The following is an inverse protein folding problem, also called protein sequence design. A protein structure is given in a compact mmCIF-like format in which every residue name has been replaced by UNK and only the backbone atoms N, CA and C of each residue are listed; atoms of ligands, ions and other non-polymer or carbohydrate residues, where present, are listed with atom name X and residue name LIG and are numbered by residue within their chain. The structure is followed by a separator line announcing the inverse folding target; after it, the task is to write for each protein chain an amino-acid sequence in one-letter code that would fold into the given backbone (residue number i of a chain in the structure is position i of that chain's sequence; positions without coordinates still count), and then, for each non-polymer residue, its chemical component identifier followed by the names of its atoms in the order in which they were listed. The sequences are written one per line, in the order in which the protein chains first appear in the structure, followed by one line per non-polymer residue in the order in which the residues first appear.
data_IF_258151325752
#
_entry.id   IF_258151325752
#
_cell.length_a   1.000
_cell.length_b   1.000
_cell.length_c   1.000
_cell.angle_alpha   90.00
_cell.angle_beta   90.00
_cell.angle_gamma   90.00
#
_symmetry.space_group_name_H-M   'P 1'
#
loop_
_entity.id
_entity.type
_entity.pdbx_description
1 polymer ?
#
# COMPACT_ATOMS: atom_id res chain seq x y z
N UNK A 1 -23.10 50.24 0.90
CA UNK A 1 -22.34 49.31 1.52
C UNK A 1 -21.85 48.34 0.30
N UNK A 2 -20.61 49.01 0.14
CA UNK A 2 -19.72 48.14 -1.24
C UNK A 2 -19.17 46.91 -0.19
N UNK A 3 -20.03 45.70 -0.58
CA UNK A 3 -19.10 44.17 -0.42
C UNK A 3 -17.70 44.28 -1.53
N UNK A 4 -16.89 44.34 -1.21
CA UNK A 4 -15.56 43.69 -1.21
C UNK A 4 -15.71 42.75 -1.34
N UNK A 5 -15.98 41.77 -3.03
CA UNK A 5 -15.97 40.53 -2.87
C UNK A 5 -14.53 40.23 -2.69
N UNK A 6 -14.21 39.43 -1.90
CA UNK A 6 -13.00 38.87 -1.48
C UNK A 6 -12.50 37.95 -2.86
N UNK A 7 -11.40 37.97 -2.66
CA UNK A 7 -10.67 37.13 -4.06
C UNK A 7 -9.62 36.52 -3.42
N UNK A 8 -9.94 35.14 -4.02
CA UNK A 8 -8.52 34.14 -3.77
C UNK A 8 -8.39 33.71 -4.75
N UNK A 9 -6.77 33.45 -4.89
CA UNK A 9 -6.04 33.22 -5.94
C UNK A 9 -5.84 31.61 -6.29
N UNK A 10 -6.71 31.32 -7.62
CA UNK A 10 -6.68 29.36 -8.16
C UNK A 10 -5.53 28.87 -8.13
N UNK A 11 -4.86 27.79 -7.29
CA UNK A 11 -3.29 27.34 -7.53
C UNK A 11 -3.32 26.60 -8.82
N UNK A 12 -4.28 26.08 -9.65
CA UNK A 12 -4.42 25.72 -10.61
C UNK A 12 -4.55 26.38 -11.76
N UNK A 13 -5.05 27.36 -11.76
CA UNK A 13 -4.79 28.30 -13.00
C UNK A 13 -4.42 29.24 -12.58
N UNK A 14 -3.80 29.97 -11.67
CA UNK A 14 -2.94 31.33 -11.47
C UNK A 14 -3.93 32.18 -11.79
N UNK A 15 -5.23 32.35 -11.42
CA UNK A 15 -6.10 33.70 -11.86
C UNK A 15 -6.61 33.91 -10.70
N UNK A 16 -7.00 34.91 -10.33
CA UNK A 16 -7.51 35.85 -9.25
C UNK A 16 -9.18 35.92 -9.54
N UNK A 17 -9.74 34.95 -8.94
CA UNK A 17 -11.19 34.51 -8.88
C UNK A 17 -11.75 34.89 -7.52
N UNK A 18 -13.41 35.50 -7.37
CA UNK A 18 -13.96 35.40 -6.40
C UNK A 18 -14.58 34.03 -5.51
N UNK A 19 -14.32 34.31 -4.28
CA UNK A 19 -14.37 33.39 -2.98
C UNK A 19 -15.73 32.90 -3.79
N UNK A 20 -15.74 31.67 -3.81
CA UNK A 20 -16.93 30.58 -4.70
C UNK A 20 -16.11 28.99 -4.15
N UNK A 21 -17.11 28.00 -3.81
CA UNK A 21 -16.59 26.26 -4.26
C UNK A 21 -15.46 26.16 -4.82
N UNK A 22 -16.04 26.66 -6.51
CA UNK A 22 -14.78 25.94 -7.06
C UNK A 22 -14.11 27.38 -8.12
N UNK A 23 -12.98 27.35 -8.72
CA UNK A 23 -12.82 28.36 -9.42
C UNK A 23 -13.52 28.35 -10.89
N UNK A 24 -14.00 29.66 -11.06
CA UNK A 24 -15.21 29.84 -12.10
C UNK A 24 -14.74 29.64 -13.49
N UNK A 25 -13.10 29.37 -13.73
CA UNK A 25 -11.94 29.56 -15.41
C UNK A 25 -11.62 27.80 -15.14
N UNK A 26 -11.32 27.23 -14.15
CA UNK A 26 -10.91 25.67 -14.04
C UNK A 26 -11.75 24.81 -13.49
N UNK A 27 -12.46 25.15 -12.82
CA UNK A 27 -13.03 24.62 -12.37
C UNK A 27 -12.68 23.72 -10.55
N UNK A 28 -11.46 23.93 -10.46
CA UNK A 28 -10.69 23.95 -8.77
C UNK A 28 -11.40 24.03 -7.67
N UNK A 29 -11.36 22.66 -7.42
CA UNK A 29 -12.57 22.96 -5.52
C UNK A 29 -11.54 23.80 -4.78
N UNK A 30 -11.96 24.98 -4.88
CA UNK A 30 -11.65 26.19 -3.74
C UNK A 30 -12.04 25.85 -1.95
N UNK A 31 -13.14 25.14 -1.85
CA UNK A 31 -13.36 25.13 -0.40
C UNK A 31 -12.04 24.13 0.20
N UNK A 32 -11.59 23.29 -0.60
CA UNK A 32 -10.38 22.83 0.23
C UNK A 32 -9.30 23.53 0.92
N UNK A 33 -9.18 24.60 0.36
CA UNK A 33 -8.24 25.61 0.81
C UNK A 33 -8.33 26.48 2.14
N UNK A 34 -10.37 26.63 2.45
CA UNK A 34 -10.47 27.22 3.54
C UNK A 34 -10.67 26.65 4.54
N UNK A 35 -10.64 24.98 4.49
CA UNK A 35 -10.29 24.03 4.79
C UNK A 35 -8.77 24.06 5.78
N UNK A 36 -7.38 24.18 4.69
CA UNK A 36 -6.31 24.54 5.59
C UNK A 36 -6.15 25.92 6.22
N UNK A 37 -6.72 26.93 5.74
CA UNK A 37 -6.87 28.19 6.11
C UNK A 37 -7.25 28.23 7.68
N UNK A 38 -8.76 27.60 7.78
CA UNK A 38 -9.05 27.52 9.12
C UNK A 38 -8.41 26.99 10.38
N UNK A 39 -7.66 25.92 9.65
CA UNK A 39 -6.76 25.10 10.22
C UNK A 39 -6.02 25.58 10.87
N UNK A 40 -4.74 26.59 10.26
CA UNK A 40 -3.64 27.49 10.56
C UNK A 40 -3.72 28.46 11.63
N UNK A 41 -5.39 28.98 11.16
CA UNK A 41 -5.65 30.02 11.95
C UNK A 41 -6.20 29.78 13.54
N UNK A 42 -6.67 28.47 13.80
CA UNK A 42 -6.92 27.81 14.82
C UNK A 42 -5.35 27.53 15.63
N UNK A 43 -4.90 27.52 14.79
CA UNK A 43 -3.83 27.16 15.98
C UNK A 43 -3.01 28.25 16.01
N UNK A 44 -3.19 30.07 15.86
CA UNK A 44 -3.32 30.82 16.14
C UNK A 44 -4.21 31.81 16.86
N UNK A 45 -4.07 31.54 18.42
CA UNK A 45 -4.64 32.32 19.31
C UNK A 45 -4.08 32.21 20.67
N UNK A 46 -4.14 33.87 21.02
CA UNK A 46 -2.68 33.82 21.65
C UNK A 46 -2.32 33.60 23.72
N UNK A 47 -0.60 33.52 23.55
CA UNK A 47 -0.59 33.07 25.08
C UNK A 47 0.13 34.41 25.26
N UNK A 48 -0.31 35.36 25.97
CA UNK A 48 0.52 36.52 26.82
C UNK A 48 1.42 36.22 27.63
N UNK A 49 2.38 36.97 27.19
CA UNK A 49 3.64 37.59 27.57
C UNK A 49 4.64 36.59 28.69
N UNK A 50 5.85 36.59 28.03
CA UNK A 50 7.24 36.30 28.69
C UNK A 50 8.34 36.99 27.32
N UNK A 51 8.83 38.30 27.34
CA UNK A 51 9.91 38.24 26.82
C UNK A 51 10.83 38.62 27.89
N UNK A 52 12.27 38.60 27.82
CA UNK A 52 13.20 38.92 26.05
C UNK A 52 14.90 37.78 25.96
N UNK A 53 14.74 37.40 24.90
CA UNK A 53 16.03 37.27 24.40
C UNK A 53 17.17 36.62 24.71
N UNK A 54 17.53 35.25 24.08
CA UNK A 54 18.71 35.43 23.83
C UNK A 54 19.10 35.32 22.11
N UNK A 55 19.44 36.15 21.53
CA UNK A 55 20.12 35.53 19.97
C UNK A 55 21.19 34.62 19.86
N UNK A 56 21.19 34.06 19.55
CA UNK A 56 22.37 33.59 18.58
C UNK A 56 22.52 32.82 17.41
N UNK A 57 23.09 33.65 16.76
CA UNK A 57 23.36 33.74 15.05
C UNK A 57 23.84 32.01 14.59
N UNK A 58 22.84 30.99 14.03
CA UNK A 58 23.34 30.04 13.37
C UNK A 58 23.91 30.37 11.88
N UNK A 59 24.86 31.27 12.08
CA UNK A 59 25.44 30.66 10.74
C UNK A 59 26.77 30.18 10.73
N UNK A 60 26.50 28.66 10.96
CA UNK A 60 27.41 27.62 10.67
C UNK A 60 27.94 27.88 9.20
N UNK A 61 29.24 28.39 8.88
CA UNK A 61 29.90 28.02 7.61
C UNK A 61 30.46 26.83 7.58
N UNK A 62 29.90 26.04 7.17
CA UNK A 62 30.57 24.42 6.69
C UNK A 62 32.20 24.69 6.00
N UNK A 63 33.49 24.63 6.79
CA UNK A 63 34.73 24.26 6.45
C UNK A 63 34.76 22.86 6.38
N UNK A 64 35.27 22.48 4.62
CA UNK A 64 35.36 20.95 4.41
C UNK A 64 36.84 20.29 5.29
N UNK A 65 36.85 19.67 5.87
CA UNK A 65 38.21 18.67 6.72
C UNK A 65 39.13 19.07 6.12
N UNK A 66 40.68 19.06 6.12
CA UNK A 66 41.70 19.20 5.68
C UNK A 66 42.22 17.64 5.71
N UNK A 67 42.66 16.97 4.76
CA UNK A 67 43.40 16.12 5.05
C UNK A 67 44.57 15.98 5.41
N UNK A 68 44.58 15.57 6.98
CA UNK A 68 45.80 15.65 7.93
C UNK A 68 46.64 14.49 7.17
N UNK A 69 47.33 14.66 6.01
CA UNK A 69 48.82 13.00 5.72
C UNK A 69 49.43 13.28 7.36
N UNK A 70 49.22 12.14 7.97
CA UNK A 70 50.41 11.81 8.92
C UNK A 70 51.05 10.27 8.79
N UNK A 71 52.12 11.01 8.64
CA UNK A 71 53.48 9.56 8.06
C UNK A 71 53.50 8.33 8.90
N UNK A 72 53.85 7.40 8.29
CA UNK A 72 54.00 5.83 9.01
C UNK A 72 55.45 6.52 9.74
N UNK A 73 56.01 5.55 10.83
CA UNK A 73 57.07 5.03 11.04
C UNK A 73 56.80 4.16 12.89
N UNK A 74 57.45 3.67 13.21
CA UNK A 74 57.70 1.87 12.94
C UNK A 74 57.38 1.24 14.29
N UNK A 75 57.07 0.08 14.23
CA UNK A 75 56.89 -0.62 15.55
C UNK A 75 58.39 -1.16 16.37
N UNK A 76 57.94 -1.33 17.45
CA UNK A 76 58.88 -2.24 18.15
C UNK A 76 59.05 -3.21 18.57
N UNK A 77 59.70 -4.09 17.95
CA UNK A 77 60.15 -5.55 18.83
C UNK A 77 59.90 -5.78 19.54
N UNK A 78 59.44 -7.42 19.74
CA UNK A 78 59.13 -8.65 20.55
C UNK A 78 60.29 -8.67 21.64
N UNK A 79 60.09 -8.87 22.99
CA UNK A 79 61.19 -9.93 23.61
C UNK A 79 60.39 -10.36 24.40
N UNK A 80 60.60 -11.67 24.80
CA UNK A 80 59.97 -13.12 24.79
C UNK A 80 59.55 -13.63 26.45
N UNK A 81 58.63 -14.15 26.80
CA UNK A 81 57.36 -14.62 27.91
C UNK A 81 58.76 -14.93 29.17
N UNK A 82 58.41 -15.33 30.21
CA UNK A 82 58.68 -15.98 31.13
C UNK A 82 57.37 -17.26 31.48
N UNK A 83 57.28 -18.46 31.50
CA UNK A 83 56.24 -19.26 32.30
C UNK A 83 56.51 -19.64 33.19
N UNK A 84 55.91 -20.62 34.10
CA UNK A 84 54.55 -20.26 34.91
C UNK A 84 54.76 -20.82 36.42
N UNK A 85 54.29 -20.88 37.22
CA UNK A 85 53.39 -21.72 38.42
C UNK A 85 53.58 -20.60 40.01
N UNK A 86 53.13 -20.76 40.55
CA UNK A 86 51.95 -22.09 40.79
C UNK A 86 50.50 -21.55 41.65
N UNK A 87 49.69 -22.76 41.29
CA UNK A 87 48.47 -22.65 42.04
C UNK A 87 47.94 -22.23 43.26
N UNK A 88 46.97 -21.56 43.08
CA UNK A 88 46.00 -20.94 44.40
C UNK A 88 44.87 -21.92 44.24
N UNK A 89 44.31 -22.60 45.09
CA UNK A 89 43.28 -23.44 45.53
C UNK A 89 42.75 -22.30 46.25
N UNK A 90 41.43 -22.30 45.61
CA UNK A 90 40.40 -21.36 46.51
C UNK A 90 39.01 -22.25 46.41
N UNK A 91 38.39 -22.34 48.00
CA UNK A 91 37.51 -23.15 48.15
C UNK A 91 35.83 -22.74 47.65
N UNK A 92 35.14 -24.22 47.41
CA UNK A 92 33.69 -23.59 46.93
C UNK A 92 33.20 -22.97 47.74
N UNK A 93 32.36 -21.85 47.15
CA UNK A 93 31.09 -21.94 47.76
C UNK A 93 29.40 -21.61 47.04
N UNK A 94 29.11 -22.78 46.90
CA UNK A 94 27.69 -23.23 46.98
C UNK A 94 26.42 -22.16 46.06
N UNK A 95 25.86 -22.48 45.00
CA UNK A 95 24.44 -22.25 44.66
C UNK A 95 23.71 -21.60 45.24
N UNK A 96 22.83 -20.45 44.92
CA UNK A 96 21.43 -20.06 45.34
C UNK A 96 20.71 -21.22 44.89
N UNK A 97 20.17 -22.42 45.33
CA UNK A 97 18.99 -22.78 44.79
C UNK A 97 17.98 -22.04 44.61
N UNK A 98 16.90 -22.17 43.47
CA UNK A 98 16.17 -21.72 43.40
C UNK A 98 14.74 -22.50 44.31
N UNK A 99 14.03 -21.83 45.13
CA UNK A 99 13.29 -21.49 45.64
C UNK A 99 11.68 -21.34 45.18
N UNK A 100 11.41 -22.07 44.18
CA UNK A 100 10.35 -22.29 43.30
C UNK A 100 9.06 -21.86 44.50
N UNK A 101 8.04 -21.33 45.38
CA UNK A 101 7.23 -21.59 46.08
C UNK A 101 6.41 -21.62 45.38
N UNK A 102 5.62 -22.67 45.83
CA UNK A 102 4.38 -23.24 44.95
C UNK A 102 2.91 -22.51 45.78
N UNK A 103 2.02 -22.56 44.60
CA UNK A 103 0.56 -22.03 44.68
C UNK A 103 0.23 -22.83 45.92
N UNK A 104 -0.77 -22.45 46.59
CA UNK A 104 -1.75 -23.05 46.54
C UNK A 104 -2.77 -22.41 46.94
N UNK A 105 -4.51 -22.46 46.29
CA UNK A 105 -5.64 -22.50 46.35
C UNK A 105 -6.59 -21.29 46.60
N UNK A 106 -7.59 -21.29 45.55
CA UNK A 106 -8.94 -20.82 46.15
C UNK A 106 -9.54 -20.12 46.89
N UNK A 107 -10.01 -18.76 46.44
CA UNK A 107 -11.11 -18.62 47.24
C UNK A 107 -11.71 -18.11 45.58
N UNK A 108 -12.90 -18.15 45.37
CA UNK A 108 -13.99 -17.65 44.62
C UNK A 108 -14.26 -16.08 45.20
N UNK A 109 -13.63 -15.02 44.58
CA UNK A 109 -14.27 -13.70 45.11
C UNK A 109 -15.19 -13.38 44.02
N UNK A 110 -16.79 -13.49 44.90
CA UNK A 110 -17.69 -13.78 44.65
C UNK A 110 -18.27 -11.63 43.94
N UNK A 111 -18.05 -11.36 42.51
CA UNK A 111 -17.90 -10.36 42.11
C UNK A 111 -19.54 -10.11 41.52
N UNK A 112 -20.34 -9.66 42.38
CA UNK A 112 -21.08 -9.21 42.10
C UNK A 112 -21.55 -8.26 40.74
N UNK A 113 -22.31 -8.28 39.97
CA UNK A 113 -22.50 -7.45 38.48
C UNK A 113 -23.48 -6.54 39.35
N UNK A 114 -22.93 -5.63 38.74
CA UNK A 114 -24.16 -4.04 38.81
C UNK A 114 -24.80 -4.40 37.75
N UNK A 115 -26.00 -5.16 37.76
CA UNK A 115 -27.25 -5.73 37.21
C UNK A 115 -27.44 -3.71 37.02
N UNK A 116 -27.32 -3.49 35.29
CA UNK A 116 -27.69 -1.98 34.77
C UNK A 116 -28.65 -2.45 33.62
N UNK A 117 -29.44 -2.48 34.04
CA UNK A 117 -31.07 -2.30 32.36
C UNK A 117 -30.76 -0.86 32.26
N UNK A 118 -30.77 -0.87 30.70
CA UNK A 118 -30.83 0.13 30.54
C UNK A 118 -32.13 -0.02 29.81
N UNK A 119 -33.23 0.70 30.48
CA UNK A 119 -34.45 1.41 29.41
C UNK A 119 -34.06 1.63 28.44
N UNK A 120 -33.99 0.43 27.60
CA UNK A 120 -34.33 1.64 25.84
C UNK A 120 -35.76 1.36 25.86
N UNK A 121 -36.36 3.29 25.83
CA UNK A 121 -37.56 3.19 25.65
C UNK A 121 -37.62 3.15 24.10
N UNK A 122 -38.35 1.85 23.59
CA UNK A 122 -38.25 1.95 22.54
C UNK A 122 -39.31 2.40 21.73
N UNK A 123 -39.29 3.69 20.76
CA UNK A 123 -40.16 4.17 19.69
C UNK A 123 -39.93 3.61 18.90
N UNK A 124 -41.94 2.99 18.83
CA UNK A 124 -41.98 2.22 17.71
C UNK A 124 -42.06 2.97 16.65
N UNK A 125 -41.59 3.79 15.36
CA UNK A 125 -41.92 4.76 14.32
C UNK A 125 -41.74 3.50 13.25
N UNK A 126 -42.58 2.89 13.46
CA UNK A 126 -43.46 2.55 11.99
C UNK A 126 -42.51 2.28 10.45
N UNK A 127 -42.31 1.08 10.27
CA UNK A 127 -42.24 -0.02 9.57
C UNK A 127 -43.46 -0.09 8.81
N UNK A 128 -43.23 1.44 7.71
CA UNK A 128 -44.31 1.11 6.88
C UNK A 128 -43.95 -0.09 5.57
N UNK A 129 -44.37 -0.93 5.45
CA UNK A 129 -44.17 -2.37 4.47
C UNK A 129 -45.38 -1.82 3.22
N UNK A 130 -45.52 -1.57 2.06
CA UNK A 130 -46.47 -1.86 1.63
C UNK A 130 -46.40 -3.15 0.84
N UNK A 131 -46.93 -3.70 0.83
CA UNK A 131 -47.76 -4.96 -0.23
C UNK A 131 -49.10 -4.57 -0.79
N UNK A 132 -49.38 -5.42 -1.65
CA UNK A 132 -48.72 -5.36 -2.99
C UNK A 132 -49.13 -4.79 -4.37
N UNK A 133 -49.03 -4.24 -5.45
CA UNK A 133 -49.65 -4.13 -6.26
C UNK A 133 -49.99 -5.02 -7.78
N UNK A 134 -51.00 -5.49 -8.07
CA UNK A 134 -51.17 -6.86 -8.65
C UNK A 134 -50.90 -6.67 -9.95
N UNK A 135 -50.42 -8.06 -10.38
CA UNK A 135 -50.27 -8.51 -11.95
C UNK A 135 -50.92 -8.42 -12.79
N UNK A 136 -51.19 -7.15 -13.60
CA UNK A 136 -52.50 -6.95 -14.38
C UNK A 136 -51.85 -8.18 -15.84
N UNK A 137 -52.59 -9.18 -15.39
CA UNK A 137 -52.88 -10.20 -16.63
C UNK A 137 -53.60 -9.55 -17.68
N UNK A 138 -53.21 -9.21 -18.78
CA UNK A 138 -53.83 -9.01 -19.78
C UNK A 138 -53.76 -10.09 -20.85
N UNK A 139 -54.42 -10.91 -20.81
CA UNK A 139 -54.45 -12.23 -22.22
C UNK A 139 -56.09 -11.52 -22.74
N UNK A 140 -55.80 -11.09 -23.90
CA UNK A 140 -57.45 -11.45 -24.64
C UNK A 140 -57.02 -11.44 -26.29
N UNK A 141 -56.90 -12.41 -27.14
CA UNK A 141 -57.79 -12.79 -28.41
C UNK A 141 -57.40 -11.67 -29.23
N UNK A 142 -56.61 -12.77 -30.31
CA UNK A 142 -56.53 -13.14 -31.31
C UNK A 142 -57.46 -12.81 -32.55
N UNK A 143 -56.19 -13.06 -33.74
CA UNK A 143 -56.81 -13.34 -35.43
C UNK A 143 -57.02 -12.24 -36.25
N UNK A 144 -56.12 -12.24 -37.33
CA UNK A 144 -56.68 -12.11 -38.82
C UNK A 144 -54.91 -12.17 -39.59
N UNK A 145 -55.28 -13.65 -40.03
CA UNK A 145 -54.54 -13.77 -41.54
C UNK A 145 -54.35 -12.42 -42.10
N UNK A 146 -53.53 -12.23 -43.34
CA UNK A 146 -54.10 -11.93 -44.80
C UNK A 146 -52.41 -12.19 -45.36
N UNK A 147 -52.65 -13.78 -46.09
CA UNK A 147 -51.97 -13.71 -47.15
C UNK A 147 -52.08 -12.81 -48.48
N UNK A 148 -50.88 -12.53 -48.90
CA UNK A 148 -50.33 -13.00 -50.51
C UNK A 148 -48.94 -11.83 -50.89
N UNK A 149 -48.31 -13.37 -52.13
CA UNK A 149 -47.15 -12.53 -52.41
C UNK A 149 -47.51 -11.86 -53.84
N UNK A 150 -46.41 -11.44 -54.14
CA UNK A 150 -46.26 -11.95 -55.78
C UNK A 150 -44.89 -12.49 -55.80
N UNK A 151 -44.79 -13.51 -56.70
CA UNK A 151 -43.58 -13.74 -57.38
C UNK A 151 -42.81 -12.89 -58.52
N UNK A 152 -41.55 -13.33 -58.97
CA UNK A 152 -41.02 -12.65 -59.71
C UNK A 152 -39.90 -13.36 -59.94
N UNK A 153 -39.99 -14.35 -61.55
CA UNK A 153 -38.94 -15.20 -62.09
C UNK A 153 -37.83 -14.98 -62.54
N UNK A 154 -37.17 -15.70 -62.13
CA UNK A 154 -35.57 -16.03 -62.89
C UNK A 154 -35.57 -15.60 -64.58
N UNK A 155 -34.06 -15.23 -65.11
CA UNK A 155 -32.71 -16.27 -65.07
C UNK A 155 -31.80 -15.03 -66.19
N UNK A 156 -30.23 -15.54 -66.30
CA UNK A 156 -29.58 -16.12 -65.47
C UNK A 156 -27.82 -14.95 -65.73
N UNK A 157 -27.02 -15.30 -64.92
CA UNK A 157 -25.97 -14.77 -65.00
C UNK A 157 -24.91 -14.41 -65.90
N UNK A 158 -24.33 -13.45 -65.65
CA UNK A 158 -22.84 -13.79 -65.59
C UNK A 158 -21.69 -13.52 -64.57
N UNK A 159 -21.27 -15.01 -63.70
CA UNK A 159 -19.66 -14.89 -63.36
C UNK A 159 -18.82 -13.53 -63.40
N UNK A 160 -19.06 -13.11 -61.85
CA UNK A 160 -17.64 -12.25 -61.12
C UNK A 160 -17.56 -12.81 -60.09
N UNK A 161 -16.05 -13.47 -59.64
CA UNK A 161 -15.81 -14.24 -58.98
C UNK A 161 -15.36 -12.73 -57.89
N UNK A 162 -16.13 -13.36 -56.13
CA UNK A 162 -16.24 -12.67 -55.19
C UNK A 162 -14.91 -12.37 -54.67
N UNK A 163 -14.07 -11.38 -54.83
CA UNK A 163 -12.58 -11.17 -53.89
C UNK A 163 -12.89 -11.40 -52.71
N UNK A 164 -12.04 -12.16 -51.90
CA UNK A 164 -12.61 -12.49 -50.76
C UNK A 164 -11.57 -11.22 -49.92
N UNK A 165 -12.86 -10.66 -49.03
CA UNK A 165 -12.34 -9.52 -48.72
C UNK A 165 -11.64 -10.34 -47.23
N UNK A 166 -10.22 -10.03 -46.59
CA UNK A 166 -9.67 -10.51 -45.41
C UNK A 166 -10.23 -10.11 -44.25
N UNK A 167 -11.46 -11.10 -43.82
CA UNK A 167 -11.66 -11.29 -41.87
C UNK A 167 -10.47 -10.22 -41.43
N UNK A 168 -10.94 -9.07 -41.31
CA UNK A 168 -10.17 -8.24 -40.20
C UNK A 168 -10.80 -9.39 -38.97
N UNK A 169 -9.96 -10.24 -38.26
CA UNK A 169 -9.54 -10.37 -37.19
C UNK A 169 -9.69 -9.30 -36.11
N UNK A 170 -10.26 -8.66 -35.80
CA UNK A 170 -10.90 -8.06 -34.63
C UNK A 170 -10.20 -8.73 -33.82
N UNK A 171 -8.59 -8.59 -32.78
CA UNK A 171 -8.41 -9.18 -32.11
C UNK A 171 -9.61 -8.62 -30.21
N UNK A 172 -10.17 -9.53 -30.27
CA UNK A 172 -10.87 -9.72 -28.98
C UNK A 172 -9.73 -9.82 -27.96
N UNK A 173 -9.20 -8.22 -27.42
CA UNK A 173 -8.63 -8.70 -26.66
C UNK A 173 -9.09 -8.66 -25.38
N UNK A 174 -8.73 -10.19 -24.36
CA UNK A 174 -9.44 -10.62 -23.05
C UNK A 174 -9.28 -9.64 -22.07
N UNK A 175 -10.04 -9.28 -20.98
CA UNK A 175 -10.17 -8.74 -19.56
C UNK A 175 -8.95 -9.00 -19.37
N UNK A 176 -8.23 -10.03 -19.40
CA UNK A 176 -6.39 -10.55 -18.83
C UNK A 176 -5.76 -9.43 -19.63
N UNK A 177 -5.84 -9.67 -20.58
CA UNK A 177 -4.63 -9.20 -21.76
C UNK A 177 -5.02 -7.86 -21.47
N UNK A 178 -5.88 -6.80 -21.24
CA UNK A 178 -6.23 -5.21 -21.27
C UNK A 178 -5.45 -4.98 -19.85
N UNK A 179 -5.94 -6.21 -18.33
CA UNK A 179 -5.15 -5.57 -17.58
C UNK A 179 -3.57 -6.15 -17.17
N UNK A 180 -2.81 -6.97 -18.23
CA UNK A 180 -1.74 -6.78 -18.48
C UNK A 180 -1.12 -5.46 -18.96
N UNK A 181 -1.95 -4.72 -19.87
CA UNK A 181 -1.17 -4.09 -20.67
C UNK A 181 -1.49 -2.65 -19.49
N UNK A 182 -2.40 -3.14 -19.08
CA UNK A 182 -2.53 -1.30 -17.91
C UNK A 182 -1.90 -1.33 -17.09
N UNK A 183 -1.21 -2.88 -16.08
CA UNK A 183 -0.09 -3.12 -15.36
C UNK A 183 1.12 -2.74 -15.68
N UNK A 184 1.69 -2.78 -17.36
CA UNK A 184 3.15 -2.20 -17.38
C UNK A 184 3.42 -0.24 -17.26
N UNK A 185 1.66 0.00 -18.05
CA UNK A 185 1.63 1.44 -17.86
C UNK A 185 1.73 1.79 -16.53
N UNK A 186 0.78 1.82 -15.43
CA UNK A 186 0.84 1.84 -14.48
C UNK A 186 2.41 1.76 -13.43
N UNK A 187 3.34 1.09 -13.75
CA UNK A 187 4.52 0.62 -13.38
C UNK A 187 5.32 1.95 -13.95
N UNK A 188 4.87 2.90 -14.69
CA UNK A 188 5.86 3.91 -15.02
C UNK A 188 5.63 5.30 -14.23
N UNK A 189 4.49 5.42 -13.59
CA UNK A 189 3.89 6.76 -13.08
C UNK A 189 4.38 6.79 -11.35
N UNK A 190 4.33 5.83 -10.85
CA UNK A 190 4.33 5.59 -9.38
C UNK A 190 5.67 6.03 -8.83
N UNK A 191 5.74 7.26 -8.19
CA UNK A 191 6.99 7.86 -7.11
C UNK A 191 6.77 7.12 -5.13
N UNK A 192 7.73 6.57 -5.14
CA UNK A 192 7.13 5.50 -3.97
C UNK A 192 7.03 6.71 -3.15
N UNK A 193 6.63 6.84 -1.67
CA UNK A 193 6.83 7.73 -0.34
C UNK A 193 8.05 7.35 -0.10
N UNK A 194 8.65 8.05 1.22
CA UNK A 194 9.85 7.63 1.90
C UNK A 194 9.56 6.77 2.54
N UNK A 195 8.16 6.97 3.13
CA UNK A 195 7.96 5.09 4.12
C UNK A 195 8.02 4.59 3.27
N UNK A 196 7.00 4.59 2.22
CA UNK A 196 6.76 2.71 1.53
C UNK A 196 8.14 2.27 1.26
N UNK A 197 9.24 3.04 0.70
CA UNK A 197 10.54 2.68 0.69
C UNK A 197 11.51 2.20 1.17
N UNK A 198 11.35 3.08 2.73
CA UNK A 198 12.11 2.39 3.41
C UNK A 198 11.83 1.11 3.84
N UNK A 199 10.47 1.18 4.29
CA UNK A 199 10.15 -0.52 4.35
C UNK A 199 10.42 -1.44 3.65
N UNK A 200 10.42 -1.39 1.86
CA UNK A 200 10.58 -2.06 1.34
C UNK A 200 12.54 -2.45 1.53
N UNK A 201 12.98 -0.96 1.41
CA UNK A 201 14.33 -1.17 1.06
C UNK A 201 14.91 -2.41 2.70
N UNK A 202 14.59 -2.01 4.06
CA UNK A 202 14.62 -2.20 5.04
C UNK A 202 14.25 -4.05 4.77
N UNK A 203 13.16 -4.32 4.10
CA UNK A 203 12.67 -5.75 4.16
C UNK A 203 13.86 -6.31 3.12
N UNK A 204 13.89 -6.12 1.90
CA UNK A 204 14.93 -6.29 1.24
C UNK A 204 16.21 -7.03 1.86
N UNK A 205 16.98 -5.70 2.70
CA UNK A 205 18.20 -5.90 3.36
C UNK A 205 18.37 -7.11 4.26
N UNK A 206 17.04 -7.26 4.54
CA UNK A 206 16.60 -8.20 5.71
C UNK A 206 17.02 -9.80 5.10
N UNK A 207 16.29 -9.94 4.16
CA UNK A 207 16.27 -11.31 2.78
C UNK A 207 17.84 -11.16 3.39
N UNK A 208 18.56 -10.28 2.35
CA UNK A 208 19.59 -10.33 1.75
C UNK A 208 21.12 -11.09 2.85
N UNK A 209 20.66 -10.08 4.11
CA UNK A 209 21.24 -10.75 5.42
C UNK A 209 21.14 -12.03 5.97
N UNK A 210 19.86 -12.29 5.83
CA UNK A 210 19.36 -13.92 6.38
C UNK A 210 20.38 -15.02 5.08
N UNK A 211 20.32 -14.63 3.71
CA UNK A 211 20.73 -15.49 2.86
C UNK A 211 22.21 -15.90 3.23
N UNK A 212 22.75 -14.38 3.21
CA UNK A 212 24.67 -14.52 3.89
C UNK A 212 24.66 -14.92 4.99
N UNK A 213 23.97 -14.92 5.95
CA UNK A 213 24.30 -15.50 7.53
C UNK A 213 23.69 -16.61 7.05
N UNK A 214 23.38 -17.33 6.14
CA UNK A 214 22.71 -19.11 5.78
C UNK A 214 23.72 -19.62 4.94
N UNK A 215 24.50 -19.02 4.35
CA UNK A 215 26.32 -18.87 3.34
C UNK A 215 27.14 -18.74 4.13
N UNK A 216 27.35 -17.77 5.46
CA UNK A 216 28.52 -18.13 6.14
C UNK A 216 28.40 -19.31 6.96
N UNK A 217 27.70 -19.62 7.44
CA UNK A 217 26.92 -20.72 8.76
C UNK A 217 27.84 -22.43 7.66
N UNK A 218 27.31 -22.11 6.60
CA UNK A 218 27.77 -23.14 5.44
C UNK A 218 28.76 -23.39 4.90
N UNK A 219 29.64 -22.09 4.95
CA UNK A 219 30.95 -22.14 4.92
C UNK A 219 31.78 -22.20 5.96
N UNK A 220 31.08 -22.91 7.06
CA UNK A 220 31.65 -23.07 8.25
C UNK A 220 32.67 -21.82 9.15
N UNK A 221 32.28 -20.45 8.73
CA UNK A 221 32.90 -19.12 8.99
C UNK A 221 32.50 -18.55 10.26
N UNK A 222 31.44 -19.11 10.70
CA UNK A 222 30.58 -18.92 12.15
C UNK A 222 30.40 -19.78 12.94
N UNK A 223 30.29 -19.91 14.26
CA UNK A 223 29.66 -20.79 15.39
C UNK A 223 28.74 -20.51 15.23
N UNK A 224 27.63 -21.69 15.67
CA UNK A 224 26.27 -22.41 15.51
C UNK A 224 25.34 -20.76 16.50
N UNK A 225 26.10 -21.19 17.65
CA UNK A 225 26.04 -19.81 18.58
C UNK A 225 25.28 -18.58 17.82
N UNK A 226 26.90 -17.86 18.34
CA UNK A 226 26.57 -17.05 17.47
C UNK A 226 25.89 -16.30 15.60
N UNK A 227 25.60 -17.11 15.49
CA UNK A 227 25.00 -17.06 13.95
C UNK A 227 23.48 -17.63 14.46
N UNK A 228 22.89 -18.21 15.37
CA UNK A 228 21.84 -18.29 16.16
C UNK A 228 20.66 -17.08 16.66
N UNK A 229 21.87 -16.24 17.33
CA UNK A 229 21.56 -15.35 18.04
C UNK A 229 21.46 -14.18 16.87
N UNK A 230 22.09 -14.05 16.51
CA UNK A 230 22.12 -13.31 14.78
C UNK A 230 20.67 -13.37 14.12
N UNK A 231 20.72 -14.47 13.40
CA UNK A 231 19.68 -15.08 12.55
C UNK A 231 18.43 -14.84 13.35
N UNK A 232 17.95 -15.20 14.80
CA UNK A 232 16.94 -15.04 15.42
C UNK A 232 16.66 -13.31 15.31
N UNK A 233 17.19 -12.42 15.64
CA UNK A 233 16.82 -11.16 15.17
C UNK A 233 16.49 -10.62 13.98
N UNK A 234 17.52 -11.25 12.73
CA UNK A 234 16.95 -10.79 11.45
C UNK A 234 15.84 -11.66 11.14
N UNK A 235 15.18 -12.88 11.73
CA UNK A 235 13.91 -13.51 11.76
C UNK A 235 12.95 -12.17 12.17
N UNK A 236 12.58 -11.97 13.57
CA UNK A 236 12.11 -11.19 14.29
C UNK A 236 11.78 -9.75 13.45
N UNK A 237 12.75 -9.41 13.47
CA UNK A 237 12.82 -8.12 12.46
C UNK A 237 12.30 -7.89 10.94
N UNK A 238 12.33 -9.35 10.33
CA UNK A 238 11.89 -9.21 8.89
C UNK A 238 9.96 -9.79 8.98
N UNK A 239 9.47 -10.41 10.27
CA UNK A 239 8.53 -10.30 10.47
C UNK A 239 7.97 -9.28 11.00
N UNK A 240 8.42 -8.44 11.40
CA UNK A 240 8.43 -6.72 11.66
C UNK A 240 7.95 -5.93 10.13
N UNK A 241 9.33 -6.56 9.75
CA UNK A 241 8.82 -5.49 7.93
C UNK A 241 7.99 -6.13 7.00
N UNK A 242 7.22 -7.50 7.30
CA UNK A 242 6.27 -7.96 6.30
C UNK A 242 4.96 -7.75 7.07
N UNK A 243 4.74 -7.27 8.33
CA UNK A 243 3.74 -6.69 8.68
C UNK A 243 3.50 -5.51 8.28
N UNK A 244 4.37 -4.63 8.31
CA UNK A 244 4.17 -3.39 8.15
C UNK A 244 4.27 -2.94 6.83
N UNK A 245 4.61 -3.55 5.82
CA UNK A 245 4.22 -3.75 4.25
C UNK A 245 3.00 -4.18 4.04
N UNK A 246 2.10 -5.44 4.88
CA UNK A 246 0.82 -5.69 4.84
C UNK A 246 0.04 -5.06 5.39
N UNK A 247 0.17 -4.43 6.38
CA UNK A 247 -0.42 -3.16 6.85
C UNK A 247 -0.54 -2.19 5.75
N UNK A 248 0.33 -1.45 4.97
CA UNK A 248 0.49 -0.50 4.15
C UNK A 248 -0.43 -0.97 2.57
N UNK A 249 0.05 -2.50 2.31
CA UNK A 249 -0.87 -2.58 1.49
C UNK A 249 -2.24 -2.95 1.58
N UNK A 250 -2.89 -3.25 2.85
CA UNK A 250 -4.14 -3.60 3.30
C UNK A 250 -4.94 -1.65 3.41
N UNK A 251 -3.94 -1.00 3.82
CA UNK A 251 -4.58 0.69 3.89
C UNK A 251 -4.68 1.14 2.05
N UNK A 252 -3.86 0.63 1.38
CA UNK A 252 -3.90 1.27 -0.17
C UNK A 252 -4.67 0.56 -1.01
N UNK A 253 -5.45 -1.08 -0.51
CA UNK A 253 -6.51 -1.48 -0.40
C UNK A 253 -7.77 -0.77 -0.03
N UNK A 254 -7.86 -0.53 0.99
CA UNK A 254 -9.20 -0.05 1.35
C UNK A 254 -9.05 1.26 1.16
N UNK A 255 -8.12 2.48 0.59
CA UNK A 255 -7.90 3.85 0.38
C UNK A 255 -8.71 3.90 -1.72
N UNK A 256 -8.16 2.16 -2.25
CA UNK A 256 -8.59 2.00 -3.75
C UNK A 256 -10.04 1.98 -3.72
N UNK A 257 -10.36 1.03 -2.60
CA UNK A 257 -11.92 0.61 -2.78
C UNK A 257 -13.10 1.94 -2.97
N UNK A 258 -12.16 3.02 -1.73
CA UNK A 258 -13.17 3.99 -1.36
C UNK A 258 -13.05 4.94 -2.77
N UNK A 259 -11.61 5.22 -3.33
CA UNK A 259 -11.58 6.02 -4.88
C UNK A 259 -12.32 5.62 -5.75
N UNK A 260 -12.47 3.82 -6.01
CA UNK A 260 -12.96 3.35 -7.27
C UNK A 260 -14.76 3.55 -6.68
N UNK A 261 -14.81 3.61 -6.04
CA UNK A 261 -16.49 3.85 -5.46
C UNK A 261 -17.00 5.31 -5.88
N UNK A 262 -15.70 6.18 -5.43
CA UNK A 262 -16.39 7.88 -5.47
C UNK A 262 -15.67 8.19 -7.31
N UNK A 263 -15.27 7.06 -7.71
CA UNK A 263 -14.93 7.57 -8.94
C UNK A 263 -16.23 6.81 -9.73
N UNK A 264 -16.91 5.73 -9.64
CA UNK A 264 -18.01 5.26 -10.45
C UNK A 264 -18.95 6.39 -9.93
N UNK A 265 -19.01 6.69 -9.22
CA UNK A 265 -20.22 7.72 -8.68
C UNK A 265 -20.10 9.15 -9.35
N UNK A 266 -19.07 9.75 -9.55
CA UNK A 266 -18.73 10.69 -10.13
C UNK A 266 -18.79 10.63 -11.60
N UNK A 267 -18.80 9.67 -12.20
CA UNK A 267 -19.07 9.26 -13.40
C UNK A 267 -20.50 9.08 -14.10
N UNK A 268 -21.10 8.89 -12.73
CA UNK A 268 -22.82 8.27 -12.75
C UNK A 268 -23.46 9.94 -13.11
N UNK A 269 -23.07 10.87 -12.17
CA UNK A 269 -23.32 11.91 -11.83
C UNK A 269 -22.97 13.06 -13.19
N UNK A 270 -22.20 12.85 -13.83
CA UNK A 270 -21.73 13.56 -14.84
C UNK A 270 -22.41 12.82 -16.09
N UNK A 271 -22.63 11.48 -16.37
CA UNK A 271 -23.46 10.89 -17.57
C UNK A 271 -25.04 11.57 -17.38
N UNK A 272 -25.45 11.66 -15.79
CA UNK A 272 -26.86 12.24 -15.80
C UNK A 272 -26.66 14.12 -15.52
N UNK A 273 -26.29 14.76 -15.30
CA UNK A 273 -26.13 15.84 -16.04
C UNK A 273 -25.64 15.95 -17.66
N UNK A 274 -25.21 15.03 -18.56
CA UNK A 274 -25.46 14.96 -19.72
C UNK A 274 -26.57 14.96 -20.36
N UNK A 275 -27.30 13.87 -19.94
CA UNK A 275 -28.42 13.86 -19.96
C UNK A 275 -29.45 14.54 -19.66
N UNK A 276 -29.75 15.25 -18.29
CA UNK A 276 -30.03 16.58 -18.18
C UNK A 276 -29.98 17.64 -18.80
N UNK A 277 -28.63 17.64 -19.70
CA UNK A 277 -28.76 18.86 -20.60
C UNK A 277 -28.87 18.69 -21.90
N UNK A 278 -29.36 17.22 -22.34
CA UNK A 278 -29.74 16.92 -23.87
C UNK A 278 -31.08 17.07 -23.78
N UNK A 279 -32.08 16.61 -22.35
CA UNK A 279 -33.83 16.54 -22.23
C UNK A 279 -34.02 18.22 -22.20
N UNK A 280 -33.18 18.90 -21.92
CA UNK A 280 -33.03 20.42 -21.43
C UNK A 280 -33.76 20.68 -20.33
N UNK A 281 -33.79 19.93 -19.39
CA UNK A 281 -34.12 19.71 -17.72
C UNK A 281 -32.45 21.10 -17.31
N UNK A 282 -31.06 20.85 -17.58
CA UNK A 282 -30.39 21.28 -17.08
C UNK A 282 -30.23 22.70 -18.51
N UNK A 283 -30.04 24.26 -17.95
CA UNK A 283 -29.49 24.74 -18.80
C UNK A 283 -27.79 25.00 -18.78
N UNK A 284 -28.16 25.93 -19.79
CA UNK A 284 -26.44 26.18 -19.98
C UNK A 284 -25.41 26.51 -19.28
N UNK A 285 -25.95 27.01 -18.30
CA UNK A 285 -25.03 27.49 -17.27
C UNK A 285 -25.11 26.64 -16.32
N UNK A 286 -25.65 26.06 -15.75
CA UNK A 286 -25.80 25.23 -14.76
C UNK A 286 -24.48 23.43 -15.24
N UNK A 287 -24.65 23.50 -16.75
CA UNK A 287 -24.06 22.53 -17.66
C UNK A 287 -22.30 23.11 -17.69
N UNK A 288 -22.49 24.28 -17.78
CA UNK A 288 -21.21 24.98 -17.90
C UNK A 288 -20.02 24.96 -16.39
N UNK A 289 -20.95 24.92 -15.29
CA UNK A 289 -20.44 25.42 -13.90
C UNK A 289 -20.06 23.58 -13.67
N UNK A 290 -21.21 22.89 -14.02
CA UNK A 290 -20.64 21.35 -13.05
C UNK A 290 -20.10 20.43 -13.88
N UNK A 291 -20.34 20.36 -15.47
CA UNK A 291 -19.45 19.67 -15.93
C UNK A 291 -17.83 19.74 -16.04
N UNK A 292 -17.27 21.07 -16.08
CA UNK A 292 -15.68 20.64 -15.51
C UNK A 292 -15.42 20.50 -14.24
N UNK A 293 -16.41 20.84 -13.19
CA UNK A 293 -16.38 19.97 -11.68
C UNK A 293 -15.77 18.70 -12.21
N UNK A 294 -16.89 17.90 -12.69
CA UNK A 294 -17.38 16.42 -12.74
C UNK A 294 -16.36 16.07 -13.34
N UNK A 295 -15.43 16.50 -14.41
CA UNK A 295 -14.49 16.26 -15.42
C UNK A 295 -13.04 15.73 -14.81
N UNK A 296 -12.88 17.19 -13.59
CA UNK A 296 -11.73 17.23 -13.31
C UNK A 296 -11.91 16.35 -11.67
N UNK A 297 -12.94 16.03 -10.94
CA UNK A 297 -13.40 14.61 -10.06
C UNK A 297 -12.51 13.74 -10.68
N UNK A 298 -13.36 13.28 -11.88
CA UNK A 298 -12.98 12.13 -12.82
C UNK A 298 -11.48 11.78 -13.01
N UNK A 299 -10.98 12.79 -13.44
CA UNK A 299 -9.53 12.52 -13.85
C UNK A 299 -8.44 13.15 -12.75
N UNK A 300 -8.89 13.62 -11.85
CA UNK A 300 -8.25 13.44 -10.09
C UNK A 300 -8.34 11.92 -9.47
N UNK A 301 -9.79 11.37 -9.49
CA UNK A 301 -9.57 10.42 -8.87
C UNK A 301 -8.76 8.90 -9.98
N UNK A 302 -8.63 9.08 -11.15
CA UNK A 302 -8.18 8.17 -12.02
C UNK A 302 -6.93 8.05 -11.93
N UNK A 303 -6.44 9.74 -11.75
CA UNK A 303 -4.66 9.56 -11.32
C UNK A 303 -4.82 8.73 -9.79
N UNK A 304 -5.28 9.14 -8.53
CA UNK A 304 -5.36 8.49 -7.57
C UNK A 304 -5.38 7.31 -7.39
N UNK A 305 -6.11 6.60 -8.30
CA UNK A 305 -6.35 4.85 -8.43
C UNK A 305 -5.40 4.43 -8.95
N UNK A 306 -4.85 5.43 -10.30
CA UNK A 306 -3.15 4.49 -10.82
C UNK A 306 -2.32 5.01 -9.56
N UNK A 307 -1.92 5.61 -8.84
CA UNK A 307 -1.03 5.76 -8.02
C UNK A 307 -0.92 4.87 -6.77
N UNK A 308 -2.02 4.72 -6.17
CA UNK A 308 -2.66 3.50 -5.29
C UNK A 308 -2.04 1.92 -5.89
N UNK A 309 -2.66 1.90 -7.24
CA UNK A 309 -2.03 0.78 -7.88
C UNK A 309 -1.03 0.84 -7.97
N UNK A 310 -0.36 1.51 -8.60
CA UNK A 310 1.43 1.82 -8.41
C UNK A 310 1.79 1.52 -6.99
N UNK A 311 1.30 1.88 -5.56
CA UNK A 311 1.26 1.49 -4.93
C UNK A 311 1.87 -0.05 -3.91
N UNK A 312 0.54 -0.22 -4.56
CA UNK A 312 0.54 -1.49 -3.76
C UNK A 312 1.38 -2.86 -4.94
N UNK A 313 1.30 -2.44 -5.72
CA UNK A 313 2.34 -3.23 -7.08
C UNK A 313 3.67 -3.56 -6.69
N UNK A 314 4.36 -1.38 -6.14
CA UNK A 314 5.76 -1.30 -6.18
C UNK A 314 5.93 -2.40 -4.63
N UNK A 315 4.96 -2.27 -3.68
CA UNK A 315 4.83 -3.10 -2.18
C UNK A 315 4.80 -4.94 -2.40
N UNK A 316 4.28 -5.48 -3.26
CA UNK A 316 4.09 -6.58 -3.96
C UNK A 316 5.66 -7.13 -4.38
N UNK A 317 6.19 -6.06 -5.20
CA UNK A 317 7.15 -6.72 -6.20
C UNK A 317 8.53 -6.15 -5.62
N UNK A 318 9.15 -6.93 -4.51
CA UNK A 318 10.22 -6.86 -3.25
C UNK A 318 11.18 -7.55 -4.41
N UNK A 319 11.04 -8.45 -5.81
CA UNK A 319 12.32 -9.15 -6.66
C UNK A 319 12.62 -8.21 -7.08
N UNK A 320 12.60 -7.16 -7.30
CA UNK A 320 12.87 -5.80 -8.21
C UNK A 320 14.10 -5.24 -7.46
N UNK A 321 13.99 -5.32 -5.94
CA UNK A 321 14.88 -4.67 -5.13
C UNK A 321 15.68 -5.47 -4.63
N UNK A 322 15.65 -6.65 -4.39
CA UNK A 322 17.26 -7.77 -4.23
C UNK A 322 17.68 -7.88 -5.46
N UNK A 323 18.98 -7.97 -5.10
CA UNK A 323 19.48 -8.44 -6.14
C UNK A 323 19.77 -9.68 -6.78
N UNK A 324 19.32 -10.14 -8.12
CA UNK A 324 19.50 -10.95 -8.71
C UNK A 324 19.86 -12.35 -8.39
N UNK A 325 21.83 -12.36 -7.70
CA UNK A 325 22.08 -13.03 -7.72
C UNK A 325 21.83 -13.97 -5.92
N UNK A 326 21.26 -13.03 -4.78
CA UNK A 326 21.00 -13.29 -3.78
C UNK A 326 19.35 -13.99 -4.08
N UNK A 327 18.55 -13.45 -5.13
CA UNK A 327 17.19 -14.16 -5.48
C UNK A 327 17.53 -15.39 -6.09
N UNK A 328 18.86 -15.79 -6.90
CA UNK A 328 19.07 -16.96 -7.64
C UNK A 328 19.69 -18.32 -6.56
N UNK A 329 20.21 -17.42 -5.49
CA UNK A 329 20.32 -18.18 -4.18
C UNK A 329 19.25 -18.42 -3.44
N UNK A 330 18.45 -17.73 -2.87
CA UNK A 330 17.42 -17.87 -2.27
C UNK A 330 16.67 -18.98 -3.22
N UNK A 331 16.43 -19.32 -4.53
CA UNK A 331 15.77 -19.89 -5.03
C UNK A 331 16.04 -20.95 -5.21
N UNK A 332 17.83 -21.48 -4.92
CA UNK A 332 18.66 -22.97 -5.48
C UNK A 332 18.38 -23.21 -3.91
N UNK A 333 18.28 -22.27 -2.53
CA UNK A 333 18.10 -22.96 -1.26
C UNK A 333 17.16 -23.26 -1.13
N UNK A 334 15.96 -22.93 -2.04
CA UNK A 334 14.40 -22.89 -1.20
C UNK A 334 13.48 -23.97 -2.41
N UNK A 335 14.31 -24.40 -3.62
CA UNK A 335 13.46 -25.30 -4.50
C UNK A 335 14.56 -26.30 -4.65
N UNK A 336 15.77 -26.63 -4.21
CA UNK A 336 16.12 -27.87 -4.52
C UNK A 336 18.04 -28.14 -3.88
N UNK A 337 18.27 -26.96 -2.99
CA UNK A 337 19.23 -27.82 -2.22
C UNK A 337 19.35 -28.18 -0.56
N UNK A 338 18.19 -27.73 0.12
CA UNK A 338 18.26 -28.21 1.37
C UNK A 338 19.23 -29.24 1.89
N UNK A 339 19.76 -30.07 1.11
CA UNK A 339 20.27 -31.23 0.96
C UNK A 339 22.16 -30.67 1.66
N UNK A 340 22.49 -29.71 1.27
CA UNK A 340 23.80 -29.22 1.23
C UNK A 340 23.17 -28.46 2.64
N UNK A 341 22.26 -28.23 3.45
CA UNK A 341 22.30 -27.95 5.50
C UNK A 341 22.14 -28.60 5.55
N UNK A 342 21.44 -29.43 5.60
CA UNK A 342 21.64 -31.05 6.27
C UNK A 342 22.79 -31.85 6.31
N UNK A 343 24.05 -31.43 5.46
CA UNK A 343 25.12 -32.15 5.44
C UNK A 343 26.00 -30.80 6.31
N UNK A 344 26.19 -29.92 7.00
CA UNK A 344 26.74 -29.03 8.02
C UNK A 344 26.72 -30.04 8.93
N UNK A 345 28.30 -30.14 9.08
CA UNK A 345 28.51 -30.71 10.60
C UNK A 345 28.37 -30.22 11.83
N UNK A 346 28.23 -30.25 13.17
CA UNK A 346 28.10 -29.12 14.16
C UNK A 346 27.09 -28.58 14.32
N UNK A 347 26.04 -28.40 13.66
CA UNK A 347 24.81 -27.67 13.15
C UNK A 347 23.30 -28.58 13.84
N UNK A 348 22.50 -28.05 15.20
CA UNK A 348 21.37 -28.93 15.06
C UNK A 348 20.97 -28.99 14.37
N UNK A 349 19.44 -29.60 14.46
CA UNK A 349 18.70 -29.90 13.43
C UNK A 349 17.92 -29.03 13.48
N UNK A 350 17.11 -28.66 14.53
CA UNK A 350 16.39 -27.36 14.74
C UNK A 350 16.86 -26.42 13.90
N UNK A 351 17.91 -25.35 14.46
CA UNK A 351 18.53 -24.76 13.75
C UNK A 351 18.27 -24.82 12.29
N UNK A 352 19.08 -25.92 11.44
CA UNK A 352 18.71 -26.18 10.05
C UNK A 352 16.93 -26.20 9.76
N UNK A 353 15.89 -26.85 10.45
CA UNK A 353 14.90 -26.74 10.13
C UNK A 353 14.21 -24.69 10.22
N UNK A 354 14.85 -24.47 11.40
CA UNK A 354 14.26 -22.67 10.98
C UNK A 354 14.96 -21.88 10.25
N UNK A 355 15.94 -22.35 9.85
CA UNK A 355 16.50 -21.59 8.52
C UNK A 355 15.66 -21.73 7.09
N UNK A 356 15.25 -23.16 6.98
CA UNK A 356 14.96 -23.45 6.13
C UNK A 356 13.07 -23.22 5.89
N UNK A 357 12.77 -22.93 6.96
CA UNK A 357 11.27 -22.42 7.33
C UNK A 357 11.63 -20.93 6.50
N UNK A 358 12.17 -19.87 7.23
CA UNK A 358 12.48 -18.80 7.01
C UNK A 358 13.38 -18.01 5.85
N UNK A 359 13.89 -19.33 5.15
CA UNK A 359 14.37 -18.97 3.53
C UNK A 359 12.70 -19.09 3.16
N UNK A 360 12.04 -20.50 3.15
CA UNK A 360 10.84 -20.56 2.01
C UNK A 360 9.99 -19.38 2.35
N UNK A 361 10.10 -18.71 4.03
CA UNK A 361 9.23 -17.59 4.08
C UNK A 361 9.53 -15.90 3.01
N UNK A 362 10.76 -16.01 3.19
CA UNK A 362 11.77 -15.16 2.41
C UNK A 362 11.50 -15.22 0.85
N UNK A 363 11.16 -16.43 -0.13
CA UNK A 363 11.12 -16.79 -1.40
C UNK A 363 9.39 -16.58 -1.41
N UNK A 364 9.02 -16.95 -0.70
CA UNK A 364 7.41 -17.09 -0.60
C UNK A 364 7.05 -14.99 -0.69
N UNK A 365 7.52 -14.39 0.03
CA UNK A 365 7.68 -12.96 0.16
C UNK A 365 8.06 -12.36 -1.10
N UNK A 366 9.07 -12.56 -1.85
CA UNK A 366 9.90 -12.20 -2.92
C UNK A 366 8.71 -12.36 -4.14
N UNK A 367 8.52 -13.80 -4.21
CA UNK A 367 7.35 -14.07 -5.35
C UNK A 367 6.17 -13.52 -5.17
N UNK A 368 5.60 -12.70 -4.48
CA UNK A 368 4.30 -11.94 -4.29
C UNK A 368 3.19 -13.46 -4.19
#
# INVERSE_FOLDING_TARGET
MTTSSEVIHCPNCKEDVPRTLYCLNCGYPLYKLEQEEKVEDQAEEPVTETEPEVKVDMSVEYEPPQETFMVEEPEPEVEPAPEPEPEVEIEVEEEPEAIWEQAPEEKPAETSEPDYEPEIEEDPETIWEPEPEPEAEVESETVSELEEEPETVFEPEPTHEPVIDPEIEQEVITKEEREEYMMDEIMMEYAPDPLSKEVMDNLAKNITLKVRLVRLLRDNSVKEETFRKLFDNYVDQGRLWVSRRDDTITRLKSDLERMETEFVAARKDFELLEIRKNIGDAGEDEYGVKAPAFKWDIEHLDTEIKSCKGGIQYMINLKSLVPGEEVAELESLGQADYSSLDNIEDVTSDTIARMKESLAEALNTIQG
#
